data_IF_053006118412
#
_entry.id   IF_053006118412
#
_cell.length_a   1.000
_cell.length_b   1.000
_cell.length_c   1.000
_cell.angle_alpha   90.00
_cell.angle_beta   90.00
_cell.angle_gamma   90.00
#
_symmetry.space_group_name_H-M   'P 1'
#
loop_
_entity.id
_entity.type
_entity.pdbx_description
1 polymer ?
#
# COMPACT_ATOMS: atom_id res chain seq x y z
N UNK A 1 11.04 1.35 31.91
CA UNK A 1 11.44 2.03 30.76
C UNK A 1 10.49 2.93 30.17
N UNK A 2 9.11 2.90 29.73
CA UNK A 2 7.82 3.53 29.19
C UNK A 2 8.49 5.38 29.90
N UNK A 3 8.67 5.31 31.00
CA UNK A 3 8.79 6.83 31.96
C UNK A 3 9.78 7.80 31.38
N UNK A 4 11.46 7.08 31.49
CA UNK A 4 12.61 7.33 30.77
C UNK A 4 11.95 7.54 29.01
N UNK A 5 11.47 7.18 28.61
CA UNK A 5 11.07 7.51 27.05
C UNK A 5 10.53 8.46 27.16
N UNK A 6 9.43 8.92 28.21
CA UNK A 6 8.56 10.19 28.00
C UNK A 6 9.26 11.01 28.06
N UNK A 7 10.39 11.04 29.46
CA UNK A 7 11.30 11.87 29.78
C UNK A 7 12.34 12.77 28.87
N UNK A 8 12.83 11.72 28.13
CA UNK A 8 13.92 11.93 26.56
C UNK A 8 13.04 12.66 25.81
N UNK A 9 11.91 12.05 25.24
CA UNK A 9 10.68 12.94 24.62
C UNK A 9 10.84 14.45 24.89
N UNK A 10 9.93 14.23 26.26
CA UNK A 10 9.74 15.79 26.98
C UNK A 10 11.36 16.81 26.69
N UNK A 11 12.20 15.99 27.15
CA UNK A 11 13.61 17.04 26.78
C UNK A 11 14.05 17.06 25.66
N UNK A 12 13.82 16.09 24.75
CA UNK A 12 14.12 15.99 23.11
C UNK A 12 13.21 16.96 22.43
N UNK A 13 11.98 17.60 22.46
CA UNK A 13 11.43 17.51 21.68
C UNK A 13 11.21 19.62 22.53
N UNK A 14 11.95 20.68 21.30
CA UNK A 14 11.81 21.97 21.62
C UNK A 14 10.74 22.61 22.07
N UNK A 15 10.79 23.75 22.71
CA UNK A 15 9.28 24.67 22.94
C UNK A 15 9.04 25.65 21.49
N UNK A 16 9.90 25.68 20.93
CA UNK A 16 9.63 26.43 19.75
C UNK A 16 9.00 25.61 18.90
N UNK A 17 8.72 24.43 18.35
CA UNK A 17 8.42 23.91 17.64
C UNK A 17 7.46 22.47 18.23
N UNK A 18 5.92 22.23 17.29
CA UNK A 18 5.15 21.37 17.81
C UNK A 18 4.24 21.36 18.87
N UNK A 19 4.22 22.61 19.53
CA UNK A 19 3.53 23.39 20.51
C UNK A 19 1.93 23.00 20.52
N UNK A 20 1.48 22.89 19.57
CA UNK A 20 -0.18 22.38 19.02
C UNK A 20 -0.19 20.60 18.30
N UNK A 21 1.01 20.08 18.43
CA UNK A 21 1.27 18.99 18.03
C UNK A 21 0.57 17.90 19.38
N UNK A 22 0.74 16.60 19.01
CA UNK A 22 -0.63 15.80 19.98
C UNK A 22 0.70 14.34 20.12
N UNK A 23 1.31 14.39 21.40
CA UNK A 23 1.53 13.18 21.87
C UNK A 23 1.13 11.78 22.20
N UNK A 24 1.20 10.32 21.76
CA UNK A 24 0.49 9.20 22.22
C UNK A 24 1.51 8.08 22.45
N UNK A 25 0.83 7.38 23.75
CA UNK A 25 1.58 6.51 23.86
C UNK A 25 0.79 5.78 24.99
N UNK A 26 1.31 4.19 25.55
CA UNK A 26 2.28 3.77 24.95
C UNK A 26 2.10 2.75 23.51
N UNK A 27 3.21 2.12 23.10
CA UNK A 27 3.12 1.41 21.75
C UNK A 27 1.89 0.33 22.00
N UNK A 28 1.46 0.00 21.20
CA UNK A 28 -0.03 -1.21 21.17
C UNK A 28 0.41 -2.27 20.41
N UNK A 29 0.42 -3.25 21.20
CA UNK A 29 0.21 -4.61 20.77
C UNK A 29 -1.30 -4.58 19.67
N UNK A 30 -0.87 -5.37 18.56
CA UNK A 30 -1.53 -4.94 17.65
C UNK A 30 -2.29 -6.45 17.25
N UNK A 31 -3.10 -6.95 16.47
CA UNK A 31 -3.55 -8.01 16.49
C UNK A 31 -3.78 -8.30 14.98
N UNK A 32 -2.75 -7.89 13.60
CA UNK A 32 -2.62 -7.86 12.33
C UNK A 32 -2.26 -9.08 12.14
N UNK A 33 -2.88 -9.98 10.87
CA UNK A 33 -2.42 -10.74 10.34
C UNK A 33 -0.96 -10.88 10.55
N UNK A 34 0.14 -11.51 10.76
CA UNK A 34 1.41 -12.26 10.27
C UNK A 34 1.64 -13.12 10.08
N UNK A 35 1.51 -13.18 8.71
CA UNK A 35 2.25 -15.14 8.34
C UNK A 35 3.79 -14.86 7.75
N UNK A 36 4.59 -15.34 8.89
CA UNK A 36 6.00 -15.61 8.66
C UNK A 36 6.14 -16.76 8.07
N UNK A 37 6.89 -16.93 7.29
CA UNK A 37 7.76 -18.06 6.54
C UNK A 37 8.63 -18.38 6.65
N UNK A 38 9.52 -19.39 6.31
CA UNK A 38 11.05 -20.18 6.67
C UNK A 38 11.87 -18.82 6.17
N UNK A 39 11.77 -17.93 4.84
CA UNK A 39 12.30 -17.36 4.28
C UNK A 39 12.96 -15.87 5.12
N UNK A 40 11.78 -15.68 5.74
CA UNK A 40 11.53 -14.41 6.44
C UNK A 40 11.97 -14.05 7.87
N UNK A 41 12.91 -16.11 8.38
CA UNK A 41 13.27 -15.86 9.24
C UNK A 41 15.16 -16.06 9.45
N UNK A 42 15.62 -15.52 10.32
CA UNK A 42 17.31 -15.11 10.39
C UNK A 42 17.05 -15.26 11.59
N UNK A 43 17.87 -16.59 11.75
CA UNK A 43 18.49 -17.06 13.36
C UNK A 43 19.57 -16.68 13.60
N UNK A 44 19.81 -16.13 14.85
CA UNK A 44 21.29 -15.73 15.31
C UNK A 44 21.43 -16.58 16.63
N UNK A 45 22.51 -17.53 16.99
CA UNK A 45 23.09 -17.82 18.16
C UNK A 45 23.10 -16.68 18.99
N UNK A 46 22.53 -16.35 20.77
CA UNK A 46 22.83 -15.07 21.60
C UNK A 46 23.94 -14.94 21.90
N UNK A 47 25.05 -14.23 22.09
CA UNK A 47 26.44 -13.70 22.47
C UNK A 47 27.31 -13.69 20.90
N UNK A 48 27.10 -14.76 20.03
CA UNK A 48 28.14 -14.84 19.14
C UNK A 48 27.47 -14.25 17.76
N UNK A 49 25.85 -14.35 17.85
CA UNK A 49 25.86 -14.03 16.50
C UNK A 49 26.08 -14.85 15.32
N UNK A 50 26.31 -15.58 15.61
CA UNK A 50 26.24 -17.01 14.54
C UNK A 50 25.40 -17.64 13.91
N UNK A 51 25.15 -17.71 12.64
CA UNK A 51 24.00 -17.94 12.23
C UNK A 51 23.62 -19.06 12.60
N UNK A 52 22.28 -19.47 12.56
CA UNK A 52 21.65 -21.05 12.95
C UNK A 52 20.68 -21.02 11.61
N UNK A 53 21.55 -22.75 10.92
CA UNK A 53 20.25 -22.97 10.65
C UNK A 53 18.89 -23.74 10.70
N UNK A 54 17.78 -23.58 10.18
CA UNK A 54 16.67 -24.11 11.06
C UNK A 54 16.73 -25.45 11.35
N UNK A 55 17.35 -26.35 10.62
CA UNK A 55 17.51 -27.70 9.87
C UNK A 55 18.00 -28.34 11.30
N UNK A 56 19.06 -27.48 11.98
CA UNK A 56 20.17 -28.16 12.90
C UNK A 56 19.32 -28.19 14.43
N UNK A 57 18.04 -27.67 14.35
CA UNK A 57 16.95 -27.25 15.46
C UNK A 57 16.58 -28.91 15.73
N UNK A 58 16.38 -29.54 14.75
CA UNK A 58 15.96 -31.70 14.53
C UNK A 58 16.31 -32.09 14.28
N UNK A 59 16.20 -33.21 14.99
CA UNK A 59 16.61 -34.60 13.98
C UNK A 59 15.64 -35.56 13.74
N UNK A 60 14.82 -35.29 13.54
CA UNK A 60 13.41 -35.82 12.84
C UNK A 60 13.46 -36.25 11.45
N UNK A 61 13.82 -36.70 11.13
CA UNK A 61 13.77 -37.75 9.70
C UNK A 61 12.75 -36.66 8.89
N UNK A 62 11.36 -36.90 9.42
CA UNK A 62 10.41 -36.14 8.92
C UNK A 62 10.12 -34.64 8.29
N UNK A 63 10.61 -34.18 9.77
CA UNK A 63 10.99 -32.73 9.77
C UNK A 63 11.66 -31.96 8.80
N UNK A 64 12.86 -32.78 8.70
CA UNK A 64 14.08 -32.36 7.96
C UNK A 64 13.91 -32.17 6.50
N UNK A 65 12.88 -33.69 5.94
CA UNK A 65 12.23 -34.24 4.91
C UNK A 65 11.55 -32.97 4.22
N UNK A 66 10.52 -32.11 5.40
CA UNK A 66 9.60 -31.24 5.01
C UNK A 66 10.14 -29.69 4.67
N UNK A 67 11.90 -29.42 5.60
CA UNK A 67 12.42 -28.12 5.91
C UNK A 67 13.17 -28.02 4.29
N UNK A 68 13.66 -29.84 3.41
CA UNK A 68 14.04 -29.67 2.36
C UNK A 68 13.20 -28.98 1.18
N UNK A 69 12.11 -29.56 1.19
CA UNK A 69 11.01 -29.55 0.78
C UNK A 69 10.62 -28.11 0.33
N UNK A 70 10.17 -27.16 1.56
CA UNK A 70 10.42 -26.08 2.07
C UNK A 70 11.51 -24.87 0.35
N UNK A 71 12.63 -25.46 1.26
CA UNK A 71 13.91 -24.54 0.52
C UNK A 71 13.65 -25.12 -0.52
N UNK A 72 13.40 -26.43 -1.65
CA UNK A 72 13.31 -26.37 -2.80
C UNK A 72 11.79 -25.43 -3.46
N UNK A 73 10.96 -25.27 -2.48
CA UNK A 73 9.56 -24.31 -3.28
C UNK A 73 10.07 -23.02 -3.30
N UNK A 74 11.44 -22.35 -1.96
CA UNK A 74 11.99 -21.65 -1.99
C UNK A 74 12.72 -20.87 -3.34
N UNK A 75 13.72 -21.79 -3.62
CA UNK A 75 14.60 -21.82 -4.69
C UNK A 75 13.98 -22.28 -6.02
N UNK A 76 12.96 -22.27 -6.37
CA UNK A 76 12.14 -22.33 -7.69
C UNK A 76 11.29 -20.90 -7.68
N UNK A 77 10.79 -20.86 -6.38
CA UNK A 77 10.19 -19.27 -6.70
C UNK A 77 11.54 -18.42 -6.97
N UNK A 78 12.45 -18.46 -6.32
CA UNK A 78 13.38 -16.82 -6.60
C UNK A 78 14.24 -17.43 -7.97
N UNK A 79 14.27 -18.53 -8.40
CA UNK A 79 14.45 -18.67 -10.20
C UNK A 79 13.43 -17.91 -10.94
N UNK A 80 12.27 -18.34 -10.75
CA UNK A 80 11.34 -17.03 -11.60
C UNK A 80 11.51 -15.92 -11.27
N UNK A 81 11.47 -15.41 -10.24
CA UNK A 81 11.45 -13.74 -9.79
C UNK A 81 13.20 -13.21 -10.54
N UNK A 82 14.53 -14.05 -10.92
CA UNK A 82 15.27 -13.54 -11.22
C UNK A 82 15.09 -13.90 -13.04
N UNK A 83 14.27 -15.20 -13.43
CA UNK A 83 14.01 -15.15 -14.89
C UNK A 83 12.87 -14.04 -15.29
N UNK A 84 11.92 -13.53 -14.52
CA UNK A 84 11.38 -12.45 -14.80
C UNK A 84 12.29 -11.00 -14.54
N UNK A 85 13.01 -10.59 -13.75
CA UNK A 85 14.11 -9.63 -13.52
C UNK A 85 14.96 -9.68 -14.93
N UNK A 86 15.43 -10.33 -15.34
CA UNK A 86 16.64 -10.87 -16.39
C UNK A 86 15.71 -10.50 -18.18
N UNK A 87 14.00 -11.25 -17.98
CA UNK A 87 13.47 -10.72 -19.53
C UNK A 87 12.98 -9.53 -19.05
N UNK A 88 12.43 -8.82 -18.18
CA UNK A 88 12.19 -7.40 -18.12
C UNK A 88 12.97 -6.85 -18.29
N UNK A 89 14.55 -6.58 -18.05
CA UNK A 89 15.37 -6.25 -18.05
C UNK A 89 16.03 -5.31 -16.77
N UNK A 90 15.06 -5.51 -15.72
CA UNK A 90 15.53 -4.13 -14.61
C UNK A 90 14.58 -5.19 -13.23
N UNK A 91 15.46 -4.18 -11.80
CA UNK A 91 14.77 -5.18 -11.14
C UNK A 91 13.16 -3.93 -10.71
N UNK A 92 12.24 -5.24 -10.45
CA UNK A 92 10.76 -3.89 -10.27
C UNK A 92 10.20 -3.98 -11.99
N UNK A 93 10.80 -4.23 -12.66
CA UNK A 93 10.02 -4.21 -14.02
C UNK A 93 9.21 -5.86 -14.33
N UNK A 94 8.22 -5.59 -14.59
CA UNK A 94 7.65 -6.95 -14.60
C UNK A 94 7.20 -7.52 -15.66
N UNK A 95 7.15 -8.20 -16.74
CA UNK A 95 6.86 -9.03 -17.90
C UNK A 95 5.76 -8.04 -18.78
N UNK A 96 4.82 -7.87 -17.98
CA UNK A 96 3.91 -6.55 -18.64
C UNK A 96 4.83 -5.82 -19.12
N UNK A 97 5.46 -5.14 -17.97
CA UNK A 97 5.97 -3.80 -18.66
C UNK A 97 6.91 -4.40 -19.95
N UNK A 98 7.48 -5.51 -19.56
CA UNK A 98 8.45 -6.03 -21.59
C UNK A 98 7.54 -5.68 -21.98
N UNK A 99 6.44 -6.42 -22.39
CA UNK A 99 4.86 -6.26 -23.71
C UNK A 99 4.94 -5.00 -24.14
N UNK A 100 4.76 -4.25 -23.01
CA UNK A 100 4.12 -2.84 -23.26
C UNK A 100 5.36 -2.10 -23.78
N UNK A 101 6.70 -2.53 -23.87
CA UNK A 101 8.10 -2.14 -24.30
C UNK A 101 7.91 -2.17 -25.41
N UNK A 102 7.29 -3.77 -26.10
CA UNK A 102 7.78 -4.10 -27.30
C UNK A 102 6.27 -3.56 -28.15
N UNK A 103 5.28 -3.43 -27.56
CA UNK A 103 4.00 -3.00 -28.08
C UNK A 103 4.93 -1.42 -28.33
N UNK A 104 5.17 -0.44 -27.73
CA UNK A 104 5.54 1.08 -27.94
C UNK A 104 6.96 1.04 -29.02
N UNK A 105 7.76 0.28 -29.08
CA UNK A 105 8.29 -0.62 -30.02
C UNK A 105 7.97 -0.35 -31.43
N UNK A 106 6.84 -1.29 -31.80
CA UNK A 106 6.79 -1.28 -32.48
C UNK A 106 5.79 -0.33 -33.11
N UNK A 107 5.16 0.69 -32.40
CA UNK A 107 4.40 1.39 -32.62
C UNK A 107 5.14 3.03 -33.68
N UNK A 108 6.51 2.57 -33.12
CA UNK A 108 7.80 3.53 -33.80
C UNK A 108 8.24 3.24 -35.21
N UNK A 109 6.96 2.02 -35.57
CA UNK A 109 7.46 1.54 -37.19
C UNK A 109 6.23 2.77 -37.83
N UNK A 110 5.23 3.31 -37.08
CA UNK A 110 3.96 3.58 -37.84
C UNK A 110 4.90 4.39 -39.24
N UNK A 111 4.22 4.23 -40.48
CA UNK A 111 4.37 5.06 -41.49
C UNK A 111 5.30 4.67 -42.29
N UNK A 112 6.10 3.38 -41.67
CA UNK A 112 7.49 3.03 -42.43
C UNK A 112 6.98 1.47 -43.70
N UNK A 113 8.02 1.57 -44.32
CA UNK A 113 7.78 0.48 -45.52
C UNK A 113 8.91 -0.60 -45.94
N UNK A 114 10.07 -0.28 -44.97
CA UNK A 114 11.05 -0.88 -44.65
C UNK A 114 10.21 -2.59 -43.30
N UNK A 115 10.63 -3.68 -44.60
CA UNK A 115 10.58 -5.14 -43.99
C UNK A 115 11.38 -5.22 -43.00
N UNK A 116 12.51 -4.86 -42.94
CA UNK A 116 13.75 -4.80 -42.06
C UNK A 116 13.28 -4.18 -40.29
N UNK A 117 12.95 -3.22 -40.89
CA UNK A 117 12.79 -2.23 -39.62
C UNK A 117 11.12 -3.18 -39.11
N UNK A 118 10.24 -3.06 -39.52
CA UNK A 118 9.04 -3.77 -39.49
C UNK A 118 9.32 -5.49 -38.46
N UNK A 119 10.21 -6.10 -39.44
CA UNK A 119 10.76 -7.39 -38.69
C UNK A 119 11.49 -7.24 -37.34
N UNK A 120 12.34 -6.45 -37.32
CA UNK A 120 13.20 -6.31 -35.80
C UNK A 120 12.23 -5.84 -34.87
N UNK A 121 11.30 -5.07 -35.25
CA UNK A 121 10.34 -4.60 -34.20
C UNK A 121 9.15 -5.78 -33.96
N UNK A 122 8.65 -6.60 -34.67
CA UNK A 122 7.89 -7.85 -34.66
C UNK A 122 9.12 -9.24 -33.76
N UNK A 123 10.41 -9.22 -33.83
CA UNK A 123 11.12 -9.64 -33.26
C UNK A 123 11.10 -9.63 -31.56
N UNK A 124 10.70 -8.32 -31.17
CA UNK A 124 10.66 -7.81 -29.85
C UNK A 124 9.92 -8.81 -29.41
N UNK A 125 8.15 -8.83 -30.08
CA UNK A 125 7.24 -9.71 -29.16
C UNK A 125 7.80 -11.64 -29.28
N UNK A 126 8.42 -11.62 -30.02
CA UNK A 126 8.78 -13.39 -30.25
C UNK A 126 10.16 -13.46 -29.37
N UNK A 127 10.57 -13.04 -29.22
CA UNK A 127 12.05 -12.86 -28.35
C UNK A 127 11.63 -12.84 -26.98
N UNK A 128 10.81 -12.21 -25.99
CA UNK A 128 9.73 -12.00 -25.02
C UNK A 128 9.09 -13.39 -24.67
N UNK A 129 8.22 -13.70 -26.17
CA UNK A 129 7.49 -14.91 -25.83
C UNK A 129 8.36 -16.52 -25.62
N UNK A 130 9.71 -16.39 -26.40
CA UNK A 130 10.65 -17.13 -26.41
C UNK A 130 11.33 -17.32 -25.15
N UNK A 131 11.94 -15.93 -24.54
CA UNK A 131 12.44 -15.95 -23.24
C UNK A 131 11.61 -16.57 -22.52
N UNK A 132 10.45 -15.90 -22.20
CA UNK A 132 9.21 -16.63 -21.20
C UNK A 132 9.05 -18.16 -20.97
N UNK A 133 8.47 -18.38 -22.27
CA UNK A 133 8.53 -20.00 -22.54
C UNK A 133 9.67 -20.81 -21.81
N UNK A 134 10.97 -20.06 -22.01
CA UNK A 134 12.17 -20.93 -21.80
C UNK A 134 12.51 -20.84 -20.15
N UNK A 135 11.82 -19.86 -19.56
CA UNK A 135 11.76 -20.09 -18.15
C UNK A 135 10.99 -20.82 -17.45
N UNK A 136 9.99 -21.16 -18.30
CA UNK A 136 9.15 -21.72 -17.75
C UNK A 136 9.82 -23.14 -17.79
N UNK A 137 10.30 -23.72 -19.23
CA UNK A 137 11.06 -24.82 -19.71
C UNK A 137 11.79 -25.26 -18.50
N UNK A 138 12.94 -24.40 -18.14
CA UNK A 138 13.93 -24.47 -17.49
C UNK A 138 13.32 -24.95 -15.75
N UNK A 139 12.35 -24.59 -15.68
CA UNK A 139 11.61 -24.83 -14.62
C UNK A 139 10.93 -26.45 -14.54
N UNK A 140 10.25 -26.74 -15.19
CA UNK A 140 9.81 -27.86 -15.65
C UNK A 140 10.51 -28.88 -16.24
N UNK A 141 12.14 -28.88 -16.22
CA UNK A 141 13.25 -29.71 -16.59
C UNK A 141 13.42 -30.07 -15.50
N UNK A 142 14.00 -29.31 -14.01
CA UNK A 142 14.38 -29.03 -13.08
C UNK A 142 14.73 -30.32 -12.34
N UNK A 143 15.17 -31.29 -12.02
CA UNK A 143 15.02 -32.37 -11.13
C UNK A 143 15.23 -32.27 -10.19
N UNK A 144 13.35 -32.47 -9.85
CA UNK A 144 13.56 -32.57 -7.74
C UNK A 144 13.18 -34.21 -7.76
N UNK A 145 14.09 -34.21 -6.10
CA UNK A 145 13.92 -35.72 -5.54
C UNK A 145 12.37 -36.12 -5.50
N UNK A 146 12.61 -37.61 -5.98
CA UNK A 146 11.10 -38.04 -6.30
C UNK A 146 10.44 -38.02 -4.85
N UNK A 147 10.46 -37.87 -3.99
CA UNK A 147 9.87 -38.34 -2.43
C UNK A 147 9.48 -36.88 -2.46
N UNK A 148 9.88 -35.50 -3.18
CA UNK A 148 9.27 -34.26 -2.79
C UNK A 148 7.96 -34.52 -2.82
N UNK A 149 7.30 -33.32 -1.57
CA UNK A 149 5.71 -32.42 -1.99
C UNK A 149 6.08 -31.42 -3.21
N UNK A 150 6.97 -30.64 -3.56
CA UNK A 150 6.99 -29.78 -4.31
C UNK A 150 6.71 -30.22 -5.88
N UNK A 151 5.24 -30.39 -6.16
CA UNK A 151 5.24 -30.49 -7.93
C UNK A 151 4.86 -30.08 -8.47
N UNK A 152 5.54 -29.15 -8.97
CA UNK A 152 5.84 -27.64 -9.71
C UNK A 152 5.10 -28.50 -11.86
N UNK A 153 6.33 -29.09 -11.72
CA UNK A 153 6.16 -30.33 -13.21
C UNK A 153 4.65 -31.00 -13.20
N UNK A 154 3.76 -31.03 -12.43
CA UNK A 154 2.75 -31.83 -12.20
C UNK A 154 1.50 -30.51 -12.57
N UNK A 155 2.05 -29.59 -11.83
CA UNK A 155 1.28 -27.89 -12.31
C UNK A 155 1.23 -27.41 -13.81
N UNK A 156 2.41 -27.49 -14.06
CA UNK A 156 2.84 -26.87 -15.50
C UNK A 156 2.15 -28.17 -17.02
N UNK A 157 2.16 -29.50 -16.23
CA UNK A 157 1.41 -30.12 -17.11
C UNK A 157 0.19 -29.84 -16.88
N UNK A 158 -0.49 -30.03 -16.33
CA UNK A 158 -1.89 -29.65 -16.22
C UNK A 158 -2.59 -28.40 -16.53
N UNK A 159 -1.35 -27.49 -16.73
CA UNK A 159 -1.61 -26.13 -17.23
C UNK A 159 -1.33 -26.29 -18.43
N UNK A 160 -0.65 -27.16 -19.32
CA UNK A 160 -0.64 -27.31 -20.55
C UNK A 160 -1.65 -28.30 -21.48
N UNK A 161 -2.33 -29.00 -20.53
CA UNK A 161 -3.82 -29.70 -21.02
C UNK A 161 -4.89 -28.18 -21.47
N UNK A 162 -4.63 -27.12 -21.36
CA UNK A 162 -5.44 -25.69 -22.02
C UNK A 162 -4.51 -26.31 -23.44
N UNK A 163 -5.51 -25.86 -24.96
CA UNK A 163 -4.60 -25.72 -25.98
C UNK A 163 -4.16 -24.53 -25.79
N UNK A 164 -5.18 -23.36 -25.25
CA UNK A 164 -4.75 -22.09 -25.83
C UNK A 164 -3.22 -21.43 -25.74
N UNK A 165 -2.49 -21.86 -24.78
CA UNK A 165 -0.92 -21.71 -24.90
C UNK A 165 -0.19 -22.69 -26.68
N UNK A 166 -0.85 -24.18 -26.71
CA UNK A 166 -0.29 -24.48 -27.97
C UNK A 166 -0.63 -23.57 -28.98
N UNK A 167 -2.06 -23.63 -29.40
CA UNK A 167 -2.82 -22.75 -30.21
C UNK A 167 -1.89 -21.31 -30.39
N UNK A 168 -2.04 -20.51 -29.50
CA UNK A 168 -1.22 -19.40 -30.22
C UNK A 168 0.33 -19.47 -30.29
N UNK A 169 0.80 -20.43 -29.85
CA UNK A 169 2.20 -20.65 -30.57
C UNK A 169 2.44 -21.15 -31.64
N UNK A 170 1.38 -22.10 -32.19
CA UNK A 170 0.94 -22.78 -33.90
C UNK A 170 0.47 -21.38 -34.77
N UNK A 171 -0.07 -20.64 -34.04
CA UNK A 171 -0.49 -19.75 -35.12
C UNK A 171 0.54 -18.52 -35.24
N UNK A 172 1.67 -18.14 -33.71
CA UNK A 172 2.91 -17.56 -34.12
C UNK A 172 3.89 -18.28 -35.47
N UNK A 173 3.94 -19.41 -35.43
CA UNK A 173 4.64 -20.09 -36.17
C UNK A 173 3.87 -20.34 -37.89
N UNK A 174 2.68 -20.24 -37.86
CA UNK A 174 1.81 -20.05 -39.15
C UNK A 174 2.49 -18.56 -39.95
N UNK A 175 2.01 -18.00 -39.10
CA UNK A 175 2.37 -16.23 -39.53
C UNK A 175 3.96 -16.15 -40.20
N UNK A 176 4.82 -16.73 -38.95
CA UNK A 176 5.84 -16.48 -39.81
C UNK A 176 6.59 -17.17 -41.13
N UNK A 177 5.86 -18.22 -41.31
CA UNK A 177 5.99 -19.09 -42.70
C UNK A 177 5.22 -18.35 -43.46
N UNK A 178 3.90 -17.53 -43.77
CA UNK A 178 3.61 -17.06 -44.43
C UNK A 178 3.98 -15.50 -44.52
N UNK A 179 4.51 -14.63 -43.84
CA UNK A 179 5.19 -13.44 -43.92
C UNK A 179 6.41 -13.82 -44.53
N UNK A 180 7.23 -14.71 -44.29
CA UNK A 180 8.51 -15.20 -44.39
C UNK A 180 8.61 -15.03 -46.08
N UNK A 181 7.61 -15.37 -46.86
CA UNK A 181 7.65 -15.36 -48.19
C UNK A 181 8.28 -14.08 -49.66
N UNK A 182 6.99 -13.50 -49.17
CA UNK A 182 7.31 -12.16 -50.48
C UNK A 182 6.21 -11.08 -49.86
N UNK A 183 6.94 -9.58 -49.21
CA UNK A 183 7.81 -9.38 -48.70
C UNK A 183 8.27 -10.35 -47.37
N UNK A 184 9.56 -10.54 -47.54
CA UNK A 184 10.26 -11.21 -46.44
C UNK A 184 10.35 -10.41 -45.35
N UNK A 185 9.46 -10.68 -44.35
CA UNK A 185 9.79 -10.44 -42.81
C UNK A 185 10.09 -11.41 -41.82
N UNK A 186 10.95 -11.50 -41.12
CA UNK A 186 11.37 -12.46 -40.28
C UNK A 186 10.53 -12.12 -38.85
N UNK A 187 9.64 -13.07 -39.15
CA UNK A 187 9.04 -12.70 -37.01
C UNK A 187 9.46 -13.35 -36.24
N UNK A 188 10.31 -14.79 -36.39
CA UNK A 188 10.65 -15.66 -35.68
C UNK A 188 12.26 -15.90 -36.46
N UNK A 189 13.58 -15.91 -35.16
CA UNK A 189 14.82 -15.87 -35.54
C UNK A 189 14.71 -17.39 -35.67
N UNK A 190 14.90 -18.67 -36.55
CA UNK A 190 14.86 -19.73 -36.94
C UNK A 190 16.36 -20.86 -36.54
N UNK A 191 17.30 -19.23 -37.15
CA UNK A 191 18.16 -19.74 -37.20
C UNK A 191 19.27 -20.40 -35.71
N UNK A 192 18.58 -20.01 -34.54
CA UNK A 192 19.53 -19.80 -33.52
C UNK A 192 19.12 -21.03 -32.21
N UNK A 193 17.96 -21.71 -32.85
CA UNK A 193 17.74 -22.71 -31.83
C UNK A 193 16.71 -22.50 -30.77
N UNK A 194 16.79 -20.89 -30.36
CA UNK A 194 16.28 -20.69 -29.45
C UNK A 194 14.52 -21.13 -29.29
N UNK A 195 13.92 -21.42 -30.07
CA UNK A 195 12.41 -21.90 -29.83
C UNK A 195 12.61 -23.05 -29.33
N UNK A 196 13.91 -24.10 -29.75
CA UNK A 196 13.57 -25.07 -28.81
C UNK A 196 13.18 -25.82 -27.87
N UNK A 197 13.65 -24.96 -26.60
CA UNK A 197 12.80 -25.00 -25.38
C UNK A 197 11.03 -24.71 -25.34
N UNK A 198 10.88 -23.80 -25.78
CA UNK A 198 9.82 -23.49 -25.96
C UNK A 198 8.57 -24.66 -26.67
N UNK A 199 9.31 -25.03 -28.02
CA UNK A 199 8.59 -26.38 -28.45
C UNK A 199 8.82 -27.39 -27.60
N UNK A 200 9.65 -28.26 -27.16
CA UNK A 200 9.88 -28.86 -25.93
C UNK A 200 8.99 -28.75 -25.09
N UNK A 201 8.82 -27.80 -24.43
CA UNK A 201 7.55 -27.84 -23.49
C UNK A 201 6.19 -27.62 -24.06
N UNK A 202 6.05 -27.61 -25.14
CA UNK A 202 4.54 -27.68 -25.91
C UNK A 202 4.08 -29.27 -26.68
N UNK A 203 5.22 -30.12 -25.74
CA UNK A 203 5.11 -31.37 -26.66
C UNK A 203 5.71 -32.03 -27.70
N UNK A 204 6.58 -30.77 -28.56
CA UNK A 204 7.19 -31.04 -29.85
C UNK A 204 8.98 -31.34 -29.61
N UNK A 205 9.70 -32.08 -30.45
CA UNK A 205 10.65 -32.67 -30.42
C UNK A 205 11.88 -31.38 -30.43
N UNK A 206 11.29 -30.68 -31.08
CA UNK A 206 12.25 -29.18 -31.26
C UNK A 206 11.46 -28.04 -32.22
N UNK A 207 11.94 -26.80 -32.34
CA UNK A 207 11.32 -25.75 -32.94
C UNK A 207 10.85 -26.25 -34.42
N UNK A 208 11.73 -27.30 -34.73
CA UNK A 208 11.49 -27.67 -36.36
C UNK A 208 10.29 -28.40 -36.60
N UNK A 209 10.16 -29.31 -35.94
CA UNK A 209 9.26 -29.79 -36.07
C UNK A 209 7.88 -29.72 -35.19
N UNK A 210 7.47 -28.25 -34.91
CA UNK A 210 7.04 -27.38 -34.55
C UNK A 210 6.45 -26.46 -35.77
N UNK A 211 7.56 -26.29 -36.27
CA UNK A 211 7.26 -25.60 -37.59
C UNK A 211 6.67 -26.40 -38.99
N UNK A 212 6.63 -27.84 -38.91
CA UNK A 212 6.36 -28.94 -40.07
C UNK A 212 4.99 -28.87 -39.53
N UNK A 213 4.36 -28.57 -38.29
CA UNK A 213 3.04 -29.30 -37.80
C UNK A 213 2.08 -27.99 -37.66
N UNK A 214 2.59 -27.11 -38.94
CA UNK A 214 1.60 -25.56 -39.53
C UNK A 214 1.73 -25.52 -40.53
N UNK A 215 0.70 -24.91 -41.24
CA UNK A 215 0.34 -24.66 -42.94
C UNK A 215 0.16 -23.55 -42.99
N UNK A 216 0.52 -22.72 -44.31
CA UNK A 216 0.46 -21.50 -44.82
C UNK A 216 -0.88 -20.96 -44.90
N UNK A 217 -1.94 -21.96 -45.22
CA UNK A 217 -3.07 -21.60 -45.52
C UNK A 217 -3.83 -21.56 -43.70
N UNK A 218 -3.56 -22.25 -42.47
CA UNK A 218 -3.89 -21.77 -41.48
C UNK A 218 -4.15 -20.47 -41.40
N UNK A 219 -3.41 -19.34 -42.07
CA UNK A 219 -3.52 -18.33 -42.14
C UNK A 219 -3.67 -17.48 -42.82
N UNK A 220 -4.07 -17.94 -44.14
CA UNK A 220 -4.26 -16.82 -45.13
C UNK A 220 -5.32 -16.17 -45.38
N UNK A 221 -6.31 -16.44 -44.46
CA UNK A 221 -7.71 -15.62 -44.22
C UNK A 221 -7.50 -14.38 -43.37
N UNK A 222 -6.53 -14.77 -42.48
CA UNK A 222 -6.04 -13.47 -41.93
C UNK A 222 -5.51 -12.29 -42.54
N UNK A 223 -4.68 -12.82 -43.96
CA UNK A 223 -4.07 -11.72 -44.67
C UNK A 223 -4.82 -11.15 -45.64
N UNK A 224 -6.03 -11.54 -45.96
CA UNK A 224 -6.83 -11.30 -47.40
C UNK A 224 -6.48 -9.84 -47.46
N UNK A 225 -6.82 -9.11 -46.46
CA UNK A 225 -7.16 -7.58 -46.75
C UNK A 225 -5.62 -6.54 -46.19
N UNK A 226 -4.74 -7.57 -45.93
CA UNK A 226 -3.04 -7.00 -45.75
C UNK A 226 -2.69 -6.52 -46.93
N UNK A 227 -2.96 -5.42 -47.94
CA UNK A 227 -2.32 -4.94 -49.16
C UNK A 227 -0.44 -4.67 -48.99
N UNK A 228 -0.17 -3.92 -47.49
CA UNK A 228 0.96 -3.28 -47.46
C UNK A 228 1.56 -4.08 -46.48
N UNK A 229 3.35 -3.95 -46.50
CA UNK A 229 3.69 -4.76 -45.96
C UNK A 229 3.37 -4.41 -44.22
N UNK A 230 3.25 -2.76 -43.78
CA UNK A 230 2.87 -2.41 -42.50
C UNK A 230 1.65 -3.18 -42.34
N UNK A 231 0.56 -3.53 -42.56
CA UNK A 231 -1.09 -4.25 -42.65
C UNK A 231 -0.48 -5.89 -42.40
N UNK A 232 0.18 -5.86 -43.34
CA UNK A 232 0.55 -7.99 -42.87
C UNK A 232 1.43 -7.54 -41.34
N UNK A 233 2.29 -7.19 -41.25
CA UNK A 233 3.16 -7.14 -40.16
C UNK A 233 2.12 -6.44 -38.83
N UNK A 234 0.76 -5.79 -38.92
CA UNK A 234 -0.03 -5.58 -38.14
C UNK A 234 -0.70 -7.19 -37.84
N UNK A 235 -1.29 -8.06 -38.88
CA UNK A 235 -1.68 -9.18 -38.45
C UNK A 235 -0.85 -10.28 -38.02
N UNK A 236 0.70 -9.95 -38.23
CA UNK A 236 1.82 -10.96 -37.61
C UNK A 236 1.87 -10.20 -36.29
N UNK A 237 1.52 -9.17 -35.96
CA UNK A 237 1.82 -8.69 -34.39
C UNK A 237 0.87 -8.98 -33.39
N UNK A 238 -0.35 -8.83 -34.14
CA UNK A 238 -1.41 -10.00 -33.53
C UNK A 238 -1.47 -10.67 -32.49
N UNK A 239 -1.19 -11.78 -33.51
CA UNK A 239 -0.59 -13.58 -33.12
C UNK A 239 0.49 -13.52 -32.11
N UNK A 240 1.34 -12.38 -32.80
CA UNK A 240 2.65 -12.41 -31.62
C UNK A 240 2.28 -11.66 -30.25
N UNK A 241 1.35 -10.87 -30.19
CA UNK A 241 1.11 -10.29 -29.42
C UNK A 241 -0.02 -11.37 -27.71
N UNK A 242 -0.97 -12.13 -28.96
CA UNK A 242 -1.79 -13.28 -27.93
C UNK A 242 -0.69 -14.39 -27.75
N UNK A 243 0.40 -14.91 -28.48
CA UNK A 243 1.23 -15.39 -28.37
C UNK A 243 2.36 -15.45 -26.70
N UNK A 244 2.70 -14.07 -26.68
CA UNK A 244 2.97 -13.90 -25.72
C UNK A 244 2.53 -13.40 -24.28
N UNK A 245 1.23 -13.08 -24.73
CA UNK A 245 -0.06 -12.86 -23.72
C UNK A 245 -0.32 -13.95 -22.85
N UNK A 246 -0.20 -15.17 -23.61
CA UNK A 246 -0.24 -16.93 -22.81
C UNK A 246 1.13 -17.20 -22.86
N UNK A 247 1.97 -16.79 -23.24
CA UNK A 247 3.46 -17.33 -22.60
C UNK A 247 3.62 -16.18 -21.01
N UNK A 248 3.18 -15.15 -20.59
CA UNK A 248 3.00 -14.52 -19.58
C UNK A 248 2.00 -15.37 -18.74
N UNK A 249 0.86 -15.86 -19.33
CA UNK A 249 -0.10 -16.76 -18.43
C UNK A 249 0.17 -17.59 -17.65
N UNK A 250 1.40 -18.74 -18.63
CA UNK A 250 1.74 -19.79 -18.11
C UNK A 250 2.89 -19.39 -16.68
N UNK A 251 3.67 -18.41 -17.30
CA UNK A 251 4.49 -18.06 -16.55
C UNK A 251 3.69 -17.61 -14.86
N UNK A 252 2.90 -16.96 -15.13
CA UNK A 252 2.04 -16.80 -13.65
C UNK A 252 1.46 -17.28 -13.01
N UNK A 253 0.88 -18.82 -13.95
CA UNK A 253 0.57 -19.56 -13.11
C UNK A 253 1.86 -20.48 -12.28
N UNK A 254 2.11 -20.73 -13.05
CA UNK A 254 4.32 -21.21 -12.35
C UNK A 254 4.45 -20.98 -11.06
N UNK A 255 4.25 -19.11 -10.95
CA UNK A 255 4.57 -18.27 -10.20
C UNK A 255 3.48 -18.44 -8.74
N UNK A 256 2.50 -18.64 -9.59
CA UNK A 256 1.27 -18.94 -8.31
C UNK A 256 1.79 -19.88 -7.17
N UNK A 257 1.28 -21.37 -8.56
CA UNK A 257 1.79 -22.52 -7.96
C UNK A 257 2.74 -22.58 -6.52
N UNK A 258 3.92 -21.91 -7.47
CA UNK A 258 5.14 -21.82 -6.42
C UNK A 258 5.14 -21.54 -5.33
N UNK A 259 4.67 -20.32 -5.19
CA UNK A 259 4.33 -19.44 -3.81
C UNK A 259 2.88 -20.37 -3.09
N UNK A 260 2.17 -21.16 -3.56
CA UNK A 260 1.04 -21.61 -3.12
C UNK A 260 1.65 -23.53 -2.25
N UNK A 261 2.57 -23.72 -3.35
CA UNK A 261 3.17 -24.97 -2.43
C UNK A 261 4.25 -24.31 -1.20
N UNK A 262 4.60 -23.25 -1.30
CA UNK A 262 5.74 -22.63 -0.73
C UNK A 262 5.16 -22.23 0.37
N UNK A 263 3.76 -21.44 0.86
CA UNK A 263 2.94 -21.48 1.33
C UNK A 263 2.22 -22.36 2.40
N UNK A 264 2.05 -23.92 1.60
CA UNK A 264 1.73 -24.93 2.04
C UNK A 264 2.45 -25.42 2.80
N UNK A 265 3.29 -25.48 2.32
CA UNK A 265 4.69 -26.23 3.60
C UNK A 265 5.14 -25.93 4.58
N UNK A 266 4.91 -24.18 4.20
CA UNK A 266 5.27 -23.78 5.49
C UNK A 266 4.22 -24.08 6.50
N UNK A 267 2.78 -23.74 5.82
CA UNK A 267 2.09 -24.26 7.01
C UNK A 267 2.57 -25.34 7.53
N UNK A 268 2.59 -26.61 6.56
CA UNK A 268 2.93 -28.11 7.22
C UNK A 268 3.73 -27.88 8.36
N UNK A 269 4.71 -27.10 8.23
CA UNK A 269 5.65 -27.09 9.05
C UNK A 269 5.38 -26.36 10.22
N UNK A 270 4.72 -25.40 10.22
CA UNK A 270 4.09 -24.54 11.45
C UNK A 270 3.33 -25.85 12.62
N UNK A 271 2.29 -26.42 11.96
CA UNK A 271 1.73 -27.88 12.13
C UNK A 271 2.96 -28.66 12.83
N UNK A 272 3.57 -29.16 12.17
CA UNK A 272 4.71 -30.48 12.93
C UNK A 272 6.20 -30.01 13.57
N UNK A 273 6.49 -28.82 12.96
CA UNK A 273 7.70 -28.64 13.76
C UNK A 273 7.18 -27.47 14.91
N UNK A 274 7.40 -27.66 16.15
CA UNK A 274 6.74 -27.12 17.82
C UNK A 274 8.05 -25.82 17.70
N UNK A 275 9.46 -25.60 17.40
CA UNK A 275 10.29 -24.90 17.52
C UNK A 275 9.86 -23.35 16.28
N UNK A 276 9.94 -24.06 15.07
CA UNK A 276 9.52 -23.09 14.11
C UNK A 276 8.16 -22.42 14.39
N UNK A 277 7.05 -22.74 15.07
CA UNK A 277 5.83 -22.37 14.96
C UNK A 277 6.16 -20.87 16.54
N UNK A 278 6.42 -21.55 16.98
CA UNK A 278 7.03 -20.53 18.17
C UNK A 278 8.12 -19.62 18.01
N UNK A 279 8.99 -19.79 17.29
CA UNK A 279 9.89 -18.66 16.37
C UNK A 279 8.66 -17.69 15.38
N UNK A 280 8.18 -18.21 14.62
CA UNK A 280 7.09 -17.26 13.53
C UNK A 280 6.09 -16.59 14.57
N UNK A 281 5.64 -17.40 15.88
CA UNK A 281 4.81 -16.84 16.58
C UNK A 281 5.29 -15.52 17.20
N UNK A 282 6.58 -16.02 17.94
CA UNK A 282 7.01 -14.55 18.59
C UNK A 282 7.97 -13.16 17.68
N UNK A 283 8.67 -14.17 16.34
CA UNK A 283 8.59 -12.91 15.33
C UNK A 283 7.14 -12.27 14.91
N UNK A 284 6.09 -12.82 14.70
CA UNK A 284 4.61 -11.99 14.44
C UNK A 284 4.73 -10.94 15.82
N UNK A 285 4.05 -11.71 16.86
CA UNK A 285 3.95 -10.55 18.33
C UNK A 285 5.29 -9.92 18.23
N UNK A 286 6.54 -9.66 18.08
CA UNK A 286 7.27 -8.62 17.86
C UNK A 286 7.12 -7.71 16.55
N UNK A 287 6.78 -7.90 15.59
CA UNK A 287 6.36 -7.28 14.47
C UNK A 287 4.69 -6.40 14.70
N UNK A 288 4.32 -7.04 15.78
CA UNK A 288 2.56 -6.67 15.71
C UNK A 288 2.72 -5.59 17.06
N UNK A 289 3.76 -5.52 17.82
CA UNK A 289 4.34 -4.35 18.77
C UNK A 289 4.37 -3.10 17.70
N UNK A 290 3.29 -1.95 17.72
CA UNK A 290 3.58 -1.02 16.96
C UNK A 290 3.56 0.13 17.60
N UNK A 291 4.32 1.37 16.91
CA UNK A 291 3.38 2.80 17.51
C UNK A 291 2.12 3.13 17.17
N UNK A 292 0.99 4.30 18.04
CA UNK A 292 0.01 4.37 17.73
C UNK A 292 -0.16 5.30 16.73
N UNK A 293 0.81 6.01 16.27
CA UNK A 293 0.32 7.34 15.35
C UNK A 293 -0.46 6.61 14.38
N UNK A 294 -0.80 5.85 13.48
CA UNK A 294 -0.76 5.36 12.30
C UNK A 294 -2.45 4.79 12.97
N UNK A 295 -2.72 4.50 14.18
CA UNK A 295 -4.30 3.98 14.66
C UNK A 295 -5.21 5.46 14.82
N UNK A 296 -4.02 6.30 16.16
CA UNK A 296 -4.55 7.78 15.96
C UNK A 296 -5.18 8.82 14.93
N UNK A 297 -4.08 8.44 13.72
CA UNK A 297 -4.53 9.48 12.67
C UNK A 297 -6.04 8.17 12.19
N UNK A 298 -6.33 7.25 12.09
CA UNK A 298 -7.70 6.30 11.68
C UNK A 298 -8.80 6.97 12.84
N UNK A 299 -8.05 6.66 13.93
CA UNK A 299 -9.12 7.62 14.71
C UNK A 299 -9.90 9.34 14.73
N UNK A 300 -8.80 9.92 14.33
CA UNK A 300 -9.07 11.63 14.01
C UNK A 300 -10.37 11.72 13.44
N UNK A 301 -10.09 10.66 11.58
CA UNK A 301 -10.25 10.44 10.63
C UNK A 301 -12.04 10.09 10.77
N UNK A 302 -12.11 8.82 11.99
CA UNK A 302 -13.34 8.25 12.08
C UNK A 302 -14.09 9.59 13.35
N UNK A 303 -13.41 10.53 13.82
CA UNK A 303 -14.39 10.38 14.85
C UNK A 303 -14.58 11.85 14.09
N UNK A 304 -13.74 12.77 13.33
CA UNK A 304 -14.48 13.79 12.59
C UNK A 304 -15.34 13.31 11.52
N UNK A 305 -15.63 12.27 11.08
CA UNK A 305 -16.60 11.98 10.20
C UNK A 305 -17.68 11.61 10.71
N UNK A 306 -17.58 11.19 11.90
CA UNK A 306 -19.17 10.83 12.82
C UNK A 306 -19.35 11.66 13.49
N UNK A 307 -19.02 12.84 14.23
CA UNK A 307 -19.34 13.48 14.61
C UNK A 307 -18.36 14.87 15.08
N UNK A 308 -17.80 15.38 13.92
CA UNK A 308 -16.86 16.77 13.68
C UNK A 308 -15.57 16.44 14.25
N UNK A 309 -15.15 17.49 14.03
CA UNK A 309 -13.65 18.42 14.26
C UNK A 309 -13.64 18.67 15.75
N UNK A 310 -14.89 19.08 16.10
CA UNK A 310 -15.06 19.86 17.38
C UNK A 310 -14.82 18.91 18.37
N UNK A 311 -15.49 17.18 18.30
CA UNK A 311 -14.87 16.44 19.26
C UNK A 311 -13.44 15.82 19.27
N UNK A 312 -13.43 16.22 20.52
CA UNK A 312 -12.33 14.97 21.56
C UNK A 312 -12.50 13.69 20.73
N UNK A 313 -11.00 13.30 19.87
CA UNK A 313 -10.80 11.84 19.27
C UNK A 313 -10.43 11.04 20.53
N UNK A 314 -11.09 11.36 21.63
CA UNK A 314 -10.51 10.28 23.15
C UNK A 314 -12.11 9.69 23.33
N UNK A 315 -11.63 8.37 24.33
CA UNK A 315 -12.61 7.75 25.11
C UNK A 315 -13.42 6.91 23.43
N UNK A 316 -12.80 6.73 22.29
CA UNK A 316 -12.61 5.87 21.15
C UNK A 316 -11.88 4.50 21.41
N UNK A 317 -12.43 3.13 21.17
CA UNK A 317 -11.89 2.20 20.94
C UNK A 317 -11.15 1.99 19.84
N UNK A 318 -9.90 1.26 20.35
CA UNK A 318 -8.81 1.33 18.82
C UNK A 318 -9.41 -0.46 18.84
N UNK A 319 -9.82 -0.30 16.90
CA UNK A 319 -9.60 -1.19 15.86
C UNK A 319 -8.55 -2.50 16.20
N UNK A 320 -8.23 -3.85 16.10
CA UNK A 320 -7.56 -4.37 15.84
C UNK A 320 -5.92 -4.63 16.70
N UNK A 321 -6.46 -3.52 17.94
CA UNK A 321 -5.42 -3.66 19.34
C UNK A 321 -6.02 -4.49 20.56
N UNK A 322 -5.25 -5.43 20.71
CA UNK A 322 -5.10 -6.44 21.99
C UNK A 322 -4.93 -5.67 23.19
N UNK A 323 -3.83 -4.69 23.23
CA UNK A 323 -3.57 -4.25 24.54
C UNK A 323 -2.16 -2.82 24.33
N UNK A 324 -2.44 -1.90 25.01
CA UNK A 324 -1.01 -1.36 25.28
C UNK A 324 0.15 -2.39 25.92
N UNK A 325 1.14 -1.65 25.29
CA UNK A 325 2.32 -2.40 25.70
C UNK A 325 3.30 -2.57 27.15
N UNK A 326 2.59 -0.50 27.42
CA UNK A 326 2.40 -0.96 28.95
C UNK A 326 1.36 -0.87 29.70
N UNK A 327 0.56 -1.55 30.67
CA UNK A 327 -0.48 -0.93 31.20
C UNK A 327 0.28 0.37 32.38
N UNK A 328 -0.98 0.99 32.05
CA UNK A 328 -0.84 2.86 33.23
C UNK A 328 -2.18 2.62 33.76
N UNK A 329 -1.96 2.80 34.91
CA UNK A 329 -2.93 2.95 36.31
C UNK A 329 -3.71 4.43 36.03
N UNK A 330 -4.27 4.41 36.71
CA UNK A 330 -5.36 5.98 36.61
C UNK A 330 -4.25 7.32 37.23
N UNK A 331 -3.67 6.17 38.46
CA UNK A 331 -3.10 7.54 39.27
C UNK A 331 -1.46 7.93 38.56
N UNK A 332 -0.64 6.69 37.63
CA UNK A 332 -0.04 7.04 37.08
C UNK A 332 -0.04 8.01 35.72
N UNK A 333 -1.42 8.05 35.28
CA UNK A 333 -1.79 8.67 34.15
C UNK A 333 -1.61 9.92 34.88
N UNK A 334 -1.94 10.93 35.52
CA UNK A 334 -1.89 11.78 36.19
C UNK A 334 -0.10 12.78 35.60
N UNK A 335 0.37 11.86 35.95
CA UNK A 335 2.13 12.16 35.37
C UNK A 335 2.18 12.39 34.19
N UNK A 336 1.88 11.60 33.11
CA UNK A 336 1.52 12.35 31.77
C UNK A 336 1.07 13.22 31.55
N UNK A 337 -0.66 13.71 32.03
CA UNK A 337 -1.31 14.92 31.52
C UNK A 337 -0.09 16.46 31.45
N UNK A 338 0.10 16.20 32.87
CA UNK A 338 0.66 17.81 32.72
C UNK A 338 2.24 17.25 33.45
N UNK A 339 3.23 18.01 33.09
CA UNK A 339 4.82 18.12 33.40
C UNK A 339 4.80 19.09 34.17
N UNK A 340 5.66 19.30 35.36
CA UNK A 340 5.76 20.80 36.12
C UNK A 340 7.01 21.44 35.88
N UNK A 341 7.67 20.77 34.89
CA UNK A 341 8.86 21.25 34.37
C UNK A 341 8.76 21.73 32.20
N UNK A 342 8.26 20.62 31.96
CA UNK A 342 8.09 20.77 30.65
C UNK A 342 6.97 21.26 29.61
N UNK A 343 5.72 20.94 30.97
CA UNK A 343 4.40 21.57 30.39
C UNK A 343 3.72 20.58 29.41
N UNK A 344 4.77 19.41 29.07
CA UNK A 344 4.12 19.18 27.25
C UNK A 344 3.32 17.44 28.23
N UNK A 345 1.98 17.55 27.63
CA UNK A 345 1.33 16.30 28.28
C UNK A 345 1.43 15.19 27.06
N UNK A 346 1.26 14.35 27.63
CA UNK A 346 1.22 12.62 26.73
C UNK A 346 -0.79 12.40 26.64
N UNK A 347 -0.52 12.02 25.52
CA UNK A 347 -1.99 11.45 25.90
C UNK A 347 -2.12 9.27 26.02
N UNK A 348 -2.60 9.12 27.09
CA UNK A 348 -2.00 7.87 27.34
C UNK A 348 -3.04 6.85 26.75
N UNK A 349 -2.87 5.65 26.31
CA UNK A 349 -3.55 4.55 25.47
C UNK A 349 -4.15 3.87 26.74
N UNK A 350 -4.99 3.33 27.21
CA UNK A 350 -5.50 2.58 28.39
C UNK A 350 -6.38 1.32 28.41
N UNK A 351 -6.04 0.26 28.75
CA UNK A 351 -6.82 -0.87 28.93
C UNK A 351 -8.26 -0.85 29.74
N UNK A 352 -9.61 -0.98 30.14
CA UNK A 352 -10.90 -0.81 30.36
C UNK A 352 -11.13 -2.10 30.27
N UNK A 353 -11.48 -2.76 31.48
CA UNK A 353 -12.27 -4.16 31.63
C UNK A 353 -13.72 -3.86 30.79
N UNK A 354 -14.47 -4.97 30.10
CA UNK A 354 -15.58 -4.59 29.45
C UNK A 354 -15.37 -3.60 28.24
N UNK A 355 -14.84 -2.41 28.29
CA UNK A 355 -14.36 -1.20 27.29
C UNK A 355 -13.49 -1.65 26.16
N UNK A 356 -12.50 -2.58 26.66
CA UNK A 356 -11.16 -2.91 25.93
C UNK A 356 -10.18 -1.96 25.68
N UNK A 357 -9.36 -1.43 24.54
CA UNK A 357 -7.87 -0.69 24.89
C UNK A 357 -8.47 0.59 23.78
N UNK A 358 -8.91 1.72 24.76
CA UNK A 358 -8.84 3.28 24.68
C UNK A 358 -8.11 4.21 24.55
N UNK A 359 -8.24 4.73 23.63
CA UNK A 359 -7.47 6.40 23.72
C UNK A 359 -7.82 6.87 24.73
N UNK A 360 -6.86 7.66 25.26
CA UNK A 360 -7.99 8.22 26.65
C UNK A 360 -6.98 9.67 27.24
N UNK A 361 -7.03 9.96 26.54
CA UNK A 361 -6.23 11.45 26.21
C UNK A 361 -6.29 12.23 24.95
N UNK A 362 -6.76 13.67 25.32
CA UNK A 362 -6.53 14.65 23.77
C UNK A 362 -6.21 15.75 23.68
N UNK A 363 -5.00 16.04 24.86
CA UNK A 363 -4.46 17.34 24.94
C UNK A 363 -3.52 17.53 23.87
N UNK A 364 -2.84 18.69 23.74
CA UNK A 364 -1.80 18.66 22.59
C UNK A 364 -0.31 19.15 23.50
N UNK A 365 0.94 19.15 22.98
CA UNK A 365 2.06 19.42 23.69
C UNK A 365 1.96 20.53 24.52
N UNK A 366 1.18 21.78 24.22
CA UNK A 366 0.84 22.78 24.97
C UNK A 366 -0.12 22.16 26.47
N UNK A 367 0.39 21.35 27.05
CA UNK A 367 -0.66 20.96 28.09
C UNK A 367 -0.92 22.36 29.55
N UNK A 368 -0.23 22.76 29.63
CA UNK A 368 -0.34 24.40 30.59
C UNK A 368 -0.65 25.31 30.33
N UNK A 369 -1.03 25.80 28.42
CA UNK A 369 -1.92 26.11 27.82
C UNK A 369 -3.19 26.21 28.45
N UNK A 370 -3.89 27.71 28.60
CA UNK A 370 -5.35 27.80 28.85
C UNK A 370 -6.41 27.60 27.53
N UNK A 371 -5.87 28.27 26.26
CA UNK A 371 -6.38 27.98 24.98
C UNK A 371 -5.97 26.72 23.86
N UNK A 372 -5.15 26.53 23.97
CA UNK A 372 -4.24 25.16 23.17
C UNK A 372 -4.70 24.21 23.60
N UNK A 373 -4.84 23.90 24.82
CA UNK A 373 -4.55 22.77 25.27
C UNK A 373 -5.15 21.62 24.53
N UNK A 374 -6.02 21.49 24.34
CA UNK A 374 -7.03 20.44 23.90
C UNK A 374 -7.14 20.10 22.33
N UNK A 375 -6.63 19.06 21.30
CA UNK A 375 -6.46 18.99 20.02
C UNK A 375 -7.79 19.13 19.58
N UNK A 376 -9.18 18.85 19.91
CA UNK A 376 -10.25 19.34 19.05
C UNK A 376 -10.48 20.25 18.80
N UNK A 377 -9.64 21.27 19.90
CA UNK A 377 -10.00 22.80 19.95
C UNK A 377 -9.31 23.28 18.92
N UNK A 378 -7.86 23.30 18.75
CA UNK A 378 -6.69 23.34 17.80
C UNK A 378 -7.47 22.96 16.21
N UNK A 379 -7.78 21.99 16.51
CA UNK A 379 -7.58 21.63 15.00
C UNK A 379 -9.55 21.75 14.32
N UNK A 380 -10.04 21.97 15.80
CA UNK A 380 -11.28 23.35 15.04
C UNK A 380 -11.17 24.15 14.55
N UNK A 381 -9.66 25.31 14.75
CA UNK A 381 -9.49 26.29 14.40
C UNK A 381 -8.82 26.22 13.02
N UNK A 382 -7.84 25.09 12.91
CA UNK A 382 -7.20 25.03 11.73
C UNK A 382 -8.30 24.49 10.67
N UNK A 383 -9.57 23.59 10.72
CA UNK A 383 -10.44 23.25 9.89
C UNK A 383 -11.25 24.87 9.73
N UNK A 384 -11.60 25.55 10.56
CA UNK A 384 -11.66 26.58 9.71
C UNK A 384 -11.53 27.78 9.52
N UNK A 385 -10.14 27.96 9.73
CA UNK A 385 -8.92 28.91 8.95
C UNK A 385 -8.47 28.61 7.70
N UNK A 386 -8.70 27.64 7.55
CA UNK A 386 -8.33 26.39 6.29
C UNK A 386 -9.71 26.64 5.20
N UNK A 387 -10.50 26.35 5.75
CA UNK A 387 -12.01 26.62 5.19
C UNK A 387 -12.19 28.28 4.45
N UNK A 388 -12.35 28.70 5.97
CA UNK A 388 -12.55 30.29 5.34
C UNK A 388 -11.47 30.98 4.58
N UNK A 389 -10.61 30.43 4.02
CA UNK A 389 -9.23 30.90 3.38
C UNK A 389 -9.52 30.40 1.90
N UNK A 390 -9.80 29.26 1.98
CA UNK A 390 -10.05 28.85 0.38
C UNK A 390 -11.29 29.69 0.07
N UNK A 391 -12.47 29.65 0.69
CA UNK A 391 -13.56 30.27 0.61
C UNK A 391 -13.29 31.56 -0.03
N UNK A 392 -12.13 32.21 0.78
CA UNK A 392 -12.35 33.89 0.28
C UNK A 392 -10.89 33.93 -0.75
N UNK A 393 -10.60 33.36 -1.53
CA UNK A 393 -9.88 32.64 -2.98
C UNK A 393 -10.34 33.86 -4.28
N UNK A 394 -12.01 33.58 -3.84
CA UNK A 394 -12.87 34.20 -5.24
C UNK A 394 -12.98 35.69 -5.24
N UNK A 395 -12.41 36.01 -4.04
CA UNK A 395 -12.64 37.77 -4.04
C UNK A 395 -10.96 38.07 -3.76
N UNK A 396 -10.20 37.81 -4.32
CA UNK A 396 -8.72 38.07 -4.75
C UNK A 396 -9.08 38.70 -5.72
N UNK A 397 -8.74 40.04 -5.92
CA UNK A 397 -8.56 40.69 -7.04
C UNK A 397 -10.29 41.92 -7.40
N UNK A 398 -11.14 41.16 -6.44
CA UNK A 398 -12.30 42.23 -6.70
C UNK A 398 -11.98 43.55 -5.92
N UNK A 399 -12.90 44.47 -6.29
CA UNK A 399 -13.33 45.81 -5.79
C UNK A 399 -12.79 45.19 -4.50
N UNK A 400 -12.27 46.50 -3.74
CA UNK A 400 -12.32 46.56 -2.19
C UNK A 400 -13.14 47.65 -1.88
N UNK A 401 -14.15 47.06 -2.09
CA UNK A 401 -15.15 48.08 -1.41
C UNK A 401 -15.97 47.60 -0.84
N UNK A 402 -17.71 48.07 -0.13
CA UNK A 402 -17.79 48.13 1.07
C UNK A 402 -19.27 46.46 0.61
N UNK A 403 -19.64 46.27 -0.83
CA UNK A 403 -20.56 45.21 -1.46
C UNK A 403 -18.98 43.98 -1.19
N UNK A 404 -17.97 43.74 -1.50
CA UNK A 404 -16.95 42.89 -1.47
C UNK A 404 -17.00 42.68 0.24
N UNK A 405 -16.77 43.28 1.13
CA UNK A 405 -16.93 43.27 2.23
C UNK A 405 -18.07 42.49 2.93
N UNK A 406 -19.18 43.29 2.68
CA UNK A 406 -20.35 42.64 3.03
C UNK A 406 -20.57 41.40 2.79
N UNK A 407 -20.42 40.76 1.47
CA UNK A 407 -20.44 39.43 0.85
C UNK A 407 -19.64 38.52 1.43
N UNK A 408 -18.30 38.93 1.96
CA UNK A 408 -17.28 37.69 2.50
C UNK A 408 -17.44 37.52 4.17
N UNK A 409 -18.15 38.90 4.56
CA UNK A 409 -18.20 39.22 6.27
C UNK A 409 -20.02 38.02 6.01
N UNK A 410 -21.17 37.83 5.30
CA UNK A 410 -22.34 37.20 5.59
C UNK A 410 -22.05 35.64 5.28
N UNK A 411 -20.72 35.21 4.28
CA UNK A 411 -20.37 33.99 3.56
C UNK A 411 -19.82 33.18 4.91
N UNK A 412 -19.24 33.82 5.55
CA UNK A 412 -18.24 33.71 7.23
C UNK A 412 -19.04 33.26 8.08
N UNK A 413 -19.99 34.30 8.50
CA UNK A 413 -21.35 34.27 9.57
C UNK A 413 -22.04 33.02 8.94
N UNK A 414 -22.22 32.73 7.80
CA UNK A 414 -23.01 31.81 7.45
C UNK A 414 -22.81 30.50 7.78
N UNK A 415 -21.14 30.30 7.42
CA UNK A 415 -20.89 29.05 7.42
C UNK A 415 -20.20 28.76 9.56
N UNK A 416 -20.46 29.99 9.87
CA UNK A 416 -20.03 29.74 11.23
C UNK A 416 -21.24 29.52 12.03
N UNK A 417 -22.31 29.55 11.87
CA UNK A 417 -23.86 29.26 11.62
C UNK A 417 -24.39 27.97 11.74
N UNK A 418 -23.79 27.49 10.74
CA UNK A 418 -23.81 26.10 10.71
C UNK A 418 -22.99 25.24 11.39
N UNK A 419 -21.89 26.02 11.72
CA UNK A 419 -21.26 24.79 12.57
C UNK A 419 -21.73 24.84 13.87
N UNK A 420 -22.12 26.58 14.34
CA UNK A 420 -23.00 26.78 15.92
C UNK A 420 -24.18 25.76 16.13
N UNK A 421 -24.89 25.36 14.72
CA UNK A 421 -26.12 25.12 14.80
C UNK A 421 -26.00 23.32 14.73
N UNK A 422 -24.68 22.92 14.79
CA UNK A 422 -23.88 21.26 15.03
C UNK A 422 -23.26 21.13 15.84
N UNK A 423 -23.41 21.92 17.22
CA UNK A 423 -22.85 22.44 18.30
C UNK A 423 -21.28 22.37 18.25
N UNK A 424 -20.77 22.85 17.34
CA UNK A 424 -19.31 23.15 17.08
C UNK A 424 -19.05 23.93 18.05
N UNK A 425 -19.61 24.93 18.46
CA UNK A 425 -19.64 26.48 18.83
C UNK A 425 -20.32 26.43 20.20
N UNK A 426 -19.78 26.61 21.52
CA UNK A 426 -20.62 27.29 22.63
C UNK A 426 -21.09 28.79 22.53
N UNK A 427 -22.43 28.61 23.19
CA UNK A 427 -23.13 30.22 22.89
C UNK A 427 -24.76 29.55 23.23
N UNK A 428 -25.88 29.52 23.67
CA UNK A 428 -27.36 30.13 23.55
C UNK A 428 -27.49 31.30 22.61
N UNK A 429 -26.40 31.83 21.55
CA UNK A 429 -26.95 32.66 20.82
C UNK A 429 -26.00 32.81 19.45
N UNK A 430 -25.72 32.71 17.90
CA UNK A 430 -24.49 33.28 17.40
C UNK A 430 -23.79 33.74 17.79
N UNK A 431 -24.30 35.16 18.39
CA UNK A 431 -23.80 36.32 18.83
C UNK A 431 -22.76 35.89 20.09
N UNK A 432 -22.95 35.09 20.91
CA UNK A 432 -22.53 34.51 22.01
C UNK A 432 -21.25 33.68 21.57
N UNK A 433 -21.60 33.21 20.49
CA UNK A 433 -20.62 32.01 19.57
C UNK A 433 -19.34 32.36 19.00
N UNK A 434 -20.11 33.49 18.16
CA UNK A 434 -18.76 33.70 17.09
C UNK A 434 -18.85 35.58 16.62
N UNK A 435 -18.03 36.01 16.02
CA UNK A 435 -18.02 37.15 15.36
C UNK A 435 -17.53 37.61 14.34
N UNK A 436 -17.48 38.04 13.01
CA UNK A 436 -16.88 38.65 12.02
C UNK A 436 -17.22 39.79 11.68
N UNK A 437 -15.79 40.51 11.68
CA UNK A 437 -15.67 42.05 11.88
C UNK A 437 -14.89 42.18 10.24
N UNK A 438 -15.36 43.18 9.21
CA UNK A 438 -14.62 43.82 8.20
C UNK A 438 -15.30 45.08 7.92
N UNK A 439 -14.28 46.21 8.10
CA UNK A 439 -15.23 47.17 7.29
C UNK A 439 -14.03 48.59 7.73
N UNK A 440 -13.76 49.78 7.02
CA UNK A 440 -12.97 50.34 6.92
C UNK A 440 -13.74 51.17 8.40
N UNK A 441 -12.70 51.60 9.21
CA UNK A 441 -12.96 52.10 10.96
C UNK A 441 -13.68 51.07 11.75
N UNK A 442 -13.33 49.95 11.38
CA UNK A 442 -13.58 48.57 12.42
C UNK A 442 -12.48 47.94 12.28
N UNK A 443 -11.90 47.45 11.55
CA UNK A 443 -10.57 46.19 10.74
C UNK A 443 -9.95 47.07 10.13
N UNK A 444 -9.94 47.92 9.59
CA UNK A 444 -8.69 48.56 8.37
C UNK A 444 -9.05 50.30 8.41
N UNK A 445 -8.00 50.70 8.43
CA UNK A 445 -7.59 52.19 8.22
C UNK A 445 -7.53 52.39 6.53
N UNK A 446 -7.79 53.36 6.22
CA UNK A 446 -8.35 54.23 5.10
C UNK A 446 -6.81 54.03 4.14
N UNK A 447 -5.50 54.15 4.86
CA UNK A 447 -4.24 53.22 4.28
C UNK A 447 -4.31 51.52 3.96
N UNK A 448 -4.76 50.92 4.57
CA UNK A 448 -5.09 49.23 4.23
C UNK A 448 -5.95 49.20 2.75
N UNK A 449 -6.72 50.07 2.89
CA UNK A 449 -7.82 50.22 1.52
C UNK A 449 -6.44 50.36 0.29
N UNK A 450 -6.04 51.83 0.36
CA UNK A 450 -5.00 52.22 -0.30
C UNK A 450 -3.78 51.22 -1.26
N UNK A 451 -3.68 50.83 0.42
CA UNK A 451 -2.03 49.20 0.03
C UNK A 451 -2.92 47.87 -0.15
N UNK A 452 -4.13 47.93 -0.86
CA UNK A 452 -5.35 46.86 -1.32
C UNK A 452 -5.13 45.75 -0.61
N UNK A 453 -5.60 46.31 0.98
CA UNK A 453 -5.68 44.73 2.31
C UNK A 453 -7.02 44.81 2.45
N UNK A 454 -7.53 44.27 2.43
CA UNK A 454 -8.57 43.49 3.34
C UNK A 454 -8.40 42.61 4.70
N UNK A 455 -8.66 43.17 5.84
CA UNK A 455 -8.31 43.06 6.74
C UNK A 455 -9.97 41.94 7.77
N UNK A 456 -10.07 41.02 7.77
CA UNK A 456 -11.10 40.42 8.81
C UNK A 456 -10.94 39.27 9.82
N UNK A 457 -11.37 40.31 10.77
CA UNK A 457 -11.43 39.88 12.17
C UNK A 457 -12.31 38.66 12.60
N UNK A 458 -12.23 37.49 12.98
CA UNK A 458 -13.08 36.47 13.11
C UNK A 458 -12.50 35.89 14.88
N UNK A 459 -13.74 36.07 15.59
CA UNK A 459 -13.54 35.31 17.17
C UNK A 459 -14.78 34.27 17.09
N UNK A 460 -13.93 33.45 17.51
CA UNK A 460 -15.09 31.57 17.96
C UNK A 460 -14.84 31.32 19.37
N UNK A 461 -16.19 30.52 20.05
CA UNK A 461 -15.61 29.94 21.46
C UNK A 461 -15.87 28.20 21.00
N UNK A 462 -14.84 27.94 20.64
CA UNK A 462 -14.98 26.09 20.34
C UNK A 462 -15.68 25.51 21.98
N UNK A 463 -15.93 24.91 21.67
CA UNK A 463 -16.13 23.76 22.28
C UNK A 463 -14.96 22.76 22.99
N UNK A 464 -15.10 22.99 24.76
CA UNK A 464 -13.77 22.18 25.51
C UNK A 464 -14.37 20.71 25.46
N UNK A 465 -13.58 19.80 26.26
CA UNK A 465 -14.15 18.46 26.50
C UNK A 465 -14.07 18.86 28.47
N UNK A 466 -15.46 17.95 28.66
CA UNK A 466 -15.61 17.53 30.22
C UNK A 466 -14.35 16.29 30.01
N UNK A 467 -13.04 16.86 30.87
CA UNK A 467 -12.66 15.61 30.87
C UNK A 467 -12.51 15.27 32.19
N UNK A 468 -12.90 16.11 33.23
CA UNK A 468 -13.24 15.68 34.58
C UNK A 468 -14.82 15.70 35.39
N UNK A 469 -14.99 14.21 35.69
CA UNK A 469 -16.15 14.81 36.19
C UNK A 469 -16.31 13.91 37.97
N UNK A 470 -16.44 15.19 38.44
CA UNK A 470 -16.63 15.38 39.92
C UNK A 470 -18.02 15.18 40.71
N UNK A 471 -17.84 13.78 41.26
CA UNK A 471 -19.10 13.45 41.74
C UNK A 471 -18.98 14.09 43.33
N UNK A 472 -19.99 14.67 43.91
CA UNK A 472 -20.10 15.27 44.92
C UNK A 472 -21.38 15.02 45.93
N UNK A 473 -20.84 13.83 46.42
CA UNK A 473 -22.22 13.03 47.71
C UNK A 473 -22.30 13.94 48.54
N UNK A 474 -23.49 14.57 49.22
CA UNK A 474 -23.73 15.02 50.25
C UNK A 474 -25.32 14.38 50.78
N UNK A 475 -24.76 13.72 52.49
CA UNK A 475 -26.30 13.27 53.09
C UNK A 475 -27.09 14.30 53.73
N UNK A 476 -28.50 14.53 52.85
CA UNK A 476 -29.22 15.02 53.41
C UNK A 476 -30.12 15.01 54.28
N UNK A 477 -30.44 15.28 55.61
CA UNK A 477 -31.40 15.05 56.44
C UNK A 477 -32.40 15.41 56.01
N UNK A 478 -33.32 14.71 56.56
CA UNK A 478 -34.79 14.89 56.04
C UNK A 478 -35.53 16.41 56.79
N UNK A 479 -36.18 17.12 56.11
CA UNK A 479 -37.11 18.07 56.63
C UNK A 479 -38.34 18.11 56.13
N UNK A 480 -39.37 18.00 57.22
CA UNK A 480 -40.61 17.74 57.77
C UNK A 480 -41.12 19.59 57.31
#
# INVERSE_FOLDING_TARGET
AFNSKVTDFRNGVGINDLKYGAAYGPWINANLPRQLRRKNLILKREGTNAAVQLESLTTDSAILKLLSDVVLAETGGAALDVSETTISGAPGKTLSDALQAALDAYRLTDGTTSTANLGVALQGFTNLTLAVLKAVQDINTTVYPVDTQFKIKDAITKYLENPSLKSSMKKLAANHLFIAQAPAITLINTASANWNPSAVLLGYADGAALLADVALGDVSADYAGATTNKLRADVARNAAYVACGNAIAIFRHVEKSTDEFERSLNNALVVSFGKFKELTTKGAEALNLLPPGGAIAGIYAKTDNERGVWKAPANVSLSSVISPAVKISHEQQAEYNVDVNSGKSINIIRSFTGKGTLVWGARTLAGNDNEWRYVNVRRFFNFVEESVKKATEQFVFEPNDANTWVKVQAMIENFLTTLWRQGALQGIKPEHAFYVAVGLGKTMTALDILEGRMIIEIGMAAVRPAEFIILRFSHKMAES
#
